data_IF_762283742405
#
_entry.id   IF_762283742405
#
_cell.length_a   1.000
_cell.length_b   1.000
_cell.length_c   1.000
_cell.angle_alpha   90.00
_cell.angle_beta   90.00
_cell.angle_gamma   90.00
#
_symmetry.space_group_name_H-M   'P 1'
#
loop_
_entity.id
_entity.type
_entity.pdbx_description
1 polymer ?
#
# COMPACT_ATOMS: atom_id res chain seq x y z
N UNK A 1 7.21 -28.83 5.22
CA UNK A 1 6.38 -28.65 6.51
C UNK A 1 5.15 -27.41 5.50
N UNK A 2 3.80 -28.26 6.09
CA UNK A 2 2.78 -27.20 5.58
C UNK A 2 2.60 -26.31 6.81
N UNK A 3 2.44 -25.29 6.77
CA UNK A 3 2.26 -24.47 7.99
C UNK A 3 0.61 -23.86 7.68
N UNK A 4 -0.05 -24.71 8.97
CA UNK A 4 -1.69 -24.71 9.12
C UNK A 4 -1.85 -22.78 9.15
N UNK A 5 -2.93 -22.96 8.51
CA UNK A 5 -2.82 -21.60 7.33
C UNK A 5 -3.97 -20.01 8.06
N UNK A 6 -3.86 -20.26 9.79
CA UNK A 6 -4.52 -18.86 10.18
C UNK A 6 -4.18 -18.75 11.54
N UNK A 7 -3.76 -18.90 12.28
CA UNK A 7 -3.08 -18.98 13.85
C UNK A 7 -2.00 -18.45 13.85
N UNK A 8 -1.05 -18.10 13.40
CA UNK A 8 0.19 -18.44 13.01
C UNK A 8 1.29 -16.88 12.93
N UNK A 9 0.09 -16.14 11.80
CA UNK A 9 0.83 -15.10 10.73
C UNK A 9 1.30 -13.88 11.60
N UNK A 10 0.49 -13.91 12.50
CA UNK A 10 0.67 -12.38 13.67
C UNK A 10 1.78 -12.79 14.13
N UNK A 11 2.25 -13.60 14.94
CA UNK A 11 3.34 -14.34 15.65
C UNK A 11 4.75 -14.03 14.72
N UNK A 12 4.41 -14.88 13.19
CA UNK A 12 5.48 -14.02 11.91
C UNK A 12 5.75 -13.06 11.80
N UNK A 13 5.02 -12.49 11.58
CA UNK A 13 5.47 -10.50 11.35
C UNK A 13 5.90 -10.09 12.60
N UNK A 14 5.77 -10.61 13.98
CA UNK A 14 6.50 -10.46 14.96
C UNK A 14 8.16 -11.00 15.21
N UNK A 15 7.84 -11.82 14.64
CA UNK A 15 9.26 -13.19 14.65
C UNK A 15 10.10 -12.80 13.93
N UNK A 16 9.37 -12.57 12.06
CA UNK A 16 10.49 -11.82 11.28
C UNK A 16 11.00 -10.27 11.73
N UNK A 17 10.12 -9.40 12.51
CA UNK A 17 10.36 -8.19 13.07
C UNK A 17 9.93 -7.28 11.80
N UNK A 18 8.66 -8.03 10.83
CA UNK A 18 8.21 -6.74 10.09
C UNK A 18 7.67 -5.37 10.29
N UNK A 19 8.10 -4.20 9.60
CA UNK A 19 7.41 -3.62 9.39
C UNK A 19 5.88 -2.99 9.76
N UNK A 20 5.40 -2.59 10.06
CA UNK A 20 3.85 -2.30 10.02
C UNK A 20 3.14 -2.16 8.62
N UNK A 21 3.52 -1.55 7.41
CA UNK A 21 3.32 -1.77 6.28
C UNK A 21 3.07 -3.68 5.53
N UNK A 22 3.64 -4.65 6.22
CA UNK A 22 3.66 -5.78 6.16
C UNK A 22 1.92 -6.50 6.51
N UNK A 23 1.50 -5.25 7.05
CA UNK A 23 -0.10 -5.56 7.66
C UNK A 23 -0.70 -5.11 6.21
N UNK A 24 -0.43 -4.55 5.43
CA UNK A 24 -1.04 -3.95 4.35
C UNK A 24 -1.15 -4.59 3.23
N UNK A 25 -0.08 -5.09 2.98
CA UNK A 25 0.62 -6.15 1.58
C UNK A 25 0.68 -7.17 1.77
N UNK A 26 0.22 -7.97 3.16
CA UNK A 26 0.83 -9.34 3.31
C UNK A 26 -0.81 -9.64 3.85
N UNK A 27 -1.87 -9.67 3.25
CA UNK A 27 -3.53 -9.97 3.65
C UNK A 27 -3.70 -11.40 3.88
N UNK A 28 -3.51 -11.88 2.78
CA UNK A 28 -3.93 -13.07 2.68
C UNK A 28 -2.54 -13.86 3.08
N UNK A 29 -3.27 -15.40 2.91
CA UNK A 29 -1.77 -16.37 2.88
C UNK A 29 -1.33 -16.69 1.90
N UNK A 30 -2.01 -16.44 0.53
CA UNK A 30 -1.20 -16.77 -0.62
C UNK A 30 -0.28 -15.06 -0.93
N UNK A 31 -0.83 -13.94 -0.38
CA UNK A 31 0.57 -13.03 -0.63
C UNK A 31 1.45 -13.52 0.17
N UNK A 32 1.14 -14.16 1.76
CA UNK A 32 2.28 -13.68 2.33
C UNK A 32 3.21 -15.37 2.16
N UNK A 33 2.56 -16.20 1.43
CA UNK A 33 3.65 -17.13 1.08
C UNK A 33 4.82 -16.46 -0.09
N UNK A 34 3.56 -15.77 -1.02
CA UNK A 34 4.37 -15.49 -2.23
C UNK A 34 5.68 -14.65 -1.69
N UNK A 35 5.39 -13.63 -0.93
CA UNK A 35 6.48 -12.94 -0.33
C UNK A 35 7.65 -13.29 0.23
N UNK A 36 7.22 -14.41 1.24
CA UNK A 36 7.95 -15.33 1.63
C UNK A 36 9.28 -16.40 0.56
N UNK A 37 8.67 -16.74 0.14
CA UNK A 37 9.47 -17.68 -1.27
C UNK A 37 9.80 -16.56 -2.55
N UNK A 38 9.95 -15.34 -1.90
CA UNK A 38 10.46 -14.40 -3.32
C UNK A 38 10.72 -13.16 -2.90
N UNK A 39 10.63 -12.66 -2.09
CA UNK A 39 11.51 -11.28 -1.77
C UNK A 39 12.04 -11.72 -0.22
N UNK A 40 11.73 -12.41 1.07
CA UNK A 40 11.84 -12.17 1.98
C UNK A 40 13.25 -13.06 2.04
N UNK A 41 14.24 -11.70 2.34
CA UNK A 41 15.73 -12.00 2.61
C UNK A 41 16.27 -11.73 1.68
N UNK A 42 15.98 -11.01 0.76
CA UNK A 42 16.25 -10.46 -0.84
C UNK A 42 17.55 -9.88 -0.75
N UNK A 43 17.43 -9.12 0.36
CA UNK A 43 17.99 -7.26 0.71
C UNK A 43 18.63 -7.45 2.08
N UNK A 44 19.03 -6.59 2.74
CA UNK A 44 19.95 -6.47 3.77
C UNK A 44 18.77 -5.98 4.78
N UNK A 45 17.80 -5.27 4.27
CA UNK A 45 17.03 -5.25 5.39
C UNK A 45 15.44 -5.49 4.93
N UNK A 46 14.55 -5.90 5.70
CA UNK A 46 13.29 -6.44 5.21
C UNK A 46 11.90 -5.06 5.15
N UNK A 47 12.50 -4.04 5.18
CA UNK A 47 11.49 -2.81 4.78
C UNK A 47 12.25 -3.07 3.06
N UNK A 48 13.21 -3.19 2.46
CA UNK A 48 13.14 -3.41 1.22
C UNK A 48 13.02 -4.23 0.55
N UNK A 49 12.53 -5.54 1.33
CA UNK A 49 11.90 -6.64 0.65
C UNK A 49 10.35 -6.40 0.41
N UNK A 50 9.97 -5.54 1.32
CA UNK A 50 7.96 -5.10 1.70
C UNK A 50 8.68 -4.31 0.23
N UNK A 51 9.20 -3.32 -0.27
CA UNK A 51 9.45 -2.18 -1.01
C UNK A 51 9.31 -2.49 -2.56
N UNK A 52 10.09 -3.71 -2.78
CA UNK A 52 10.26 -4.38 -3.68
C UNK A 52 8.87 -5.22 -4.09
N UNK A 53 8.37 -5.97 -3.02
CA UNK A 53 7.22 -6.65 -3.08
C UNK A 53 5.88 -5.66 -3.79
N UNK A 54 5.76 -4.30 -3.07
CA UNK A 54 4.88 -3.62 -2.80
C UNK A 54 4.92 -2.81 -4.39
N UNK A 55 5.93 -2.68 -5.05
CA UNK A 55 6.33 -2.19 -6.92
C UNK A 55 5.83 -3.19 -7.05
N UNK A 56 6.03 -4.82 -6.95
CA UNK A 56 5.49 -6.23 -8.00
C UNK A 56 3.89 -5.86 -8.11
N UNK A 57 3.27 -5.42 -6.70
CA UNK A 57 1.72 -5.57 -6.63
C UNK A 57 1.17 -4.86 -7.17
N UNK A 58 2.05 -3.23 -7.36
CA UNK A 58 1.63 -2.16 -7.75
C UNK A 58 1.33 -2.30 -9.53
N UNK A 59 2.71 -3.26 -10.06
CA UNK A 59 3.06 -2.73 -11.37
C UNK A 59 1.76 -4.15 -11.85
N UNK A 60 1.66 -5.40 -11.11
CA UNK A 60 0.48 -5.98 -11.39
C UNK A 60 -1.08 -5.75 -11.04
N UNK A 61 -1.01 -5.01 -9.75
CA UNK A 61 -2.78 -4.05 -9.80
C UNK A 61 -3.22 -3.34 -11.08
N UNK A 62 -4.37 -3.70 -11.94
CA UNK A 62 -4.84 -3.47 -12.85
C UNK A 62 -5.69 -1.81 -12.42
N UNK A 63 -5.70 -1.94 -11.22
CA UNK A 63 -6.34 -0.47 -10.87
C UNK A 63 -6.53 0.51 -11.75
N UNK A 64 -7.87 0.76 -11.92
CA UNK A 64 -8.83 2.12 -13.20
C UNK A 64 -8.86 3.47 -12.08
N UNK A 65 -8.59 4.66 -12.75
CA UNK A 65 -9.16 5.75 -12.00
C UNK A 65 -10.45 5.59 -11.69
N UNK A 66 -11.56 4.87 -12.69
CA UNK A 66 -12.83 5.21 -12.28
C UNK A 66 -12.93 4.01 -11.04
N UNK A 67 -12.20 3.21 -11.03
CA UNK A 67 -12.40 1.92 -9.59
C UNK A 67 -11.84 3.00 -8.29
N UNK A 68 -10.63 3.50 -8.61
CA UNK A 68 -10.49 4.60 -7.85
C UNK A 68 -11.34 5.55 -7.22
N UNK A 69 -11.99 6.40 -7.81
CA UNK A 69 -12.72 7.57 -7.56
C UNK A 69 -13.75 6.69 -7.11
N UNK A 70 -14.48 5.77 -7.55
CA UNK A 70 -15.62 4.77 -6.74
C UNK A 70 -15.10 4.40 -5.50
N UNK A 71 -14.12 3.70 -4.72
CA UNK A 71 -13.41 3.73 -3.61
C UNK A 71 -13.62 4.89 -2.88
N UNK A 72 -13.37 6.01 -3.03
CA UNK A 72 -13.05 7.40 -2.78
C UNK A 72 -14.89 7.94 -2.01
N UNK A 73 -15.48 7.40 -3.31
CA UNK A 73 -16.77 7.85 -2.70
C UNK A 73 -17.35 7.03 -1.76
N UNK A 74 -17.14 5.15 -2.10
CA UNK A 74 -17.74 4.62 -1.32
C UNK A 74 -17.27 4.13 0.18
N UNK A 75 -15.97 4.34 0.58
CA UNK A 75 -15.49 3.95 1.73
C UNK A 75 -14.48 4.88 1.91
N UNK A 76 -14.32 6.02 1.19
CA UNK A 76 -13.51 7.59 1.75
C UNK A 76 -12.46 7.35 1.49
N UNK A 77 -11.56 8.37 1.39
CA UNK A 77 -10.41 8.88 0.79
C UNK A 77 -8.97 8.12 1.62
N UNK A 78 -9.10 7.70 3.02
CA UNK A 78 -8.08 7.02 3.79
C UNK A 78 -8.21 5.21 3.28
N UNK A 79 -9.32 5.07 2.93
CA UNK A 79 -9.05 3.55 2.60
C UNK A 79 -8.94 2.73 1.00
N UNK A 80 -9.48 3.97 0.15
CA UNK A 80 -9.15 4.59 -1.18
C UNK A 80 -7.77 4.11 -1.40
N UNK A 81 -7.12 5.05 -0.76
CA UNK A 81 -5.78 5.69 -1.10
C UNK A 81 -4.68 4.37 -0.45
N UNK A 82 -4.78 3.85 1.05
CA UNK A 82 -4.29 2.81 0.96
C UNK A 82 -4.67 1.41 0.09
N UNK A 83 -5.51 0.97 -0.30
CA UNK A 83 -6.04 0.57 -1.54
C UNK A 83 -5.04 0.46 -2.67
N UNK A 84 -5.33 1.35 -3.22
CA UNK A 84 -4.87 2.07 -4.63
C UNK A 84 -3.41 2.36 -4.66
N UNK A 85 -2.78 2.44 -2.98
CA UNK A 85 -1.55 3.41 -3.42
C UNK A 85 -0.46 2.46 -2.65
N UNK A 86 -1.33 1.19 -1.89
CA UNK A 86 -0.52 0.41 -0.52
C UNK A 86 0.48 0.66 0.12
N UNK A 87 0.24 1.71 0.53
CA UNK A 87 1.19 2.82 1.69
C UNK A 87 0.15 2.65 2.36
N UNK A 88 0.76 2.87 4.25
CA UNK A 88 -0.38 3.78 4.95
C UNK A 88 -0.17 4.62 5.23
N UNK A 89 -1.41 5.67 5.73
CA UNK A 89 -1.22 7.01 5.49
C UNK A 89 -1.80 7.41 7.12
N UNK A 90 -0.77 8.58 7.76
CA UNK A 90 -1.42 8.26 9.47
C UNK A 90 -2.72 9.32 9.07
N UNK A 91 -3.08 9.99 10.14
CA UNK A 91 -4.50 10.79 10.12
C UNK A 91 -4.05 12.10 9.86
N UNK A 92 -2.97 12.42 10.06
CA UNK A 92 -2.44 14.51 9.71
C UNK A 92 -2.41 13.82 8.05
N UNK A 93 -2.05 12.78 7.64
CA UNK A 93 -1.33 12.92 5.92
C UNK A 93 -2.80 12.86 5.25
N UNK A 94 -4.19 12.64 5.85
CA UNK A 94 -5.13 12.11 5.06
C UNK A 94 -5.55 13.48 5.43
N UNK A 95 -5.74 14.21 7.01
CA UNK A 95 -6.04 15.68 6.92
C UNK A 95 -5.63 16.64 5.94
N UNK A 96 -4.33 16.67 5.78
CA UNK A 96 -3.87 17.53 4.67
C UNK A 96 -4.40 17.24 3.42
N UNK A 97 -4.46 15.76 3.19
CA UNK A 97 -4.78 15.12 1.34
C UNK A 97 -6.30 15.98 1.77
N UNK A 98 -7.09 15.92 2.19
CA UNK A 98 -8.39 16.45 2.26
C UNK A 98 -8.67 17.79 2.23
N UNK A 99 -7.71 18.68 3.02
CA UNK A 99 -7.84 20.22 2.87
C UNK A 99 -6.99 20.60 1.85
N UNK A 100 -6.44 20.08 1.03
CA UNK A 100 -5.82 19.98 -0.21
C UNK A 100 -6.85 19.94 -1.43
N UNK A 101 -7.93 19.22 -1.42
CA UNK A 101 -8.66 18.40 -2.45
C UNK A 101 -9.78 19.57 -2.02
N UNK A 102 -10.36 19.39 -0.70
CA UNK A 102 -11.49 20.68 -0.90
C UNK A 102 -11.18 22.52 -1.08
N UNK A 103 -9.90 22.59 -1.14
CA UNK A 103 -9.08 24.08 -1.50
C UNK A 103 -8.93 24.37 -3.12
N UNK A 104 -9.19 23.19 -3.95
CA UNK A 104 -9.04 22.89 -4.87
C UNK A 104 -7.58 22.42 -5.65
N UNK A 105 -6.45 22.67 -4.87
CA UNK A 105 -4.85 22.73 -4.96
C UNK A 105 -4.38 21.58 -5.35
N UNK A 106 -5.45 20.17 -5.31
CA UNK A 106 -4.83 19.17 -6.34
C UNK A 106 -6.94 18.60 -6.19
N UNK A 107 -6.52 17.41 -7.41
CA UNK A 107 -7.71 16.49 -7.48
C UNK A 107 -7.55 15.24 -7.74
N UNK A 108 -8.71 14.48 -7.25
CA UNK A 108 -8.27 12.88 -7.38
C UNK A 108 -7.34 12.31 -8.62
N UNK A 109 -7.99 12.62 -9.69
CA UNK A 109 -7.17 12.53 -10.98
C UNK A 109 -6.22 12.97 -11.39
N UNK A 110 -5.47 13.78 -10.42
CA UNK A 110 -3.88 14.59 -10.86
C UNK A 110 -3.44 13.57 -9.39
N UNK A 111 -4.09 13.37 -8.45
CA UNK A 111 -2.97 12.53 -7.31
C UNK A 111 -2.78 11.03 -8.20
N UNK A 112 -3.72 10.27 -8.81
CA UNK A 112 -3.96 8.99 -9.70
C UNK A 112 -2.73 9.18 -10.88
N UNK A 113 -3.22 9.92 -11.48
CA UNK A 113 -2.18 10.30 -12.62
C UNK A 113 -0.74 10.51 -12.08
N UNK A 114 -0.30 11.05 -11.24
CA UNK A 114 0.68 11.15 -11.03
C UNK A 114 1.60 9.71 -10.10
N UNK A 115 0.65 9.08 -9.48
CA UNK A 115 0.59 7.72 -9.01
C UNK A 115 1.32 6.77 -10.47
N UNK A 116 0.41 6.87 -11.20
CA UNK A 116 1.08 5.96 -12.61
C UNK A 116 2.54 6.38 -13.25
N UNK A 117 2.24 7.60 -13.04
CA UNK A 117 3.86 7.91 -13.78
C UNK A 117 4.79 7.69 -12.68
N UNK A 118 4.85 8.00 -11.51
CA UNK A 118 5.66 7.33 -10.48
C UNK A 118 5.43 6.63 -9.35
N UNK A 119 5.02 5.58 -9.03
CA UNK A 119 3.86 4.20 -8.37
C UNK A 119 5.01 4.31 -7.13
N UNK A 120 6.36 4.25 -7.42
CA UNK A 120 7.29 4.81 -5.99
C UNK A 120 7.49 5.73 -5.17
N UNK A 121 6.68 6.70 -5.41
CA UNK A 121 6.97 8.26 -5.02
C UNK A 121 5.44 8.16 -3.70
N UNK A 122 6.04 8.94 -2.51
CA UNK A 122 4.95 9.03 -1.69
C UNK A 122 4.23 9.81 -2.28
N UNK A 123 2.66 9.97 -2.21
CA UNK A 123 1.63 10.79 -3.03
C UNK A 123 1.63 12.17 -2.29
N UNK A 124 2.15 11.77 -0.91
CA UNK A 124 2.57 13.11 -0.02
C UNK A 124 3.12 14.40 -1.30
N UNK A 125 4.25 14.23 -1.63
CA UNK A 125 5.19 15.03 -2.54
C UNK A 125 4.32 15.84 -3.34
N UNK A 126 3.35 15.36 -3.83
CA UNK A 126 2.42 15.91 -5.22
C UNK A 126 1.68 16.63 -3.98
N UNK A 127 1.43 16.72 -3.14
CA UNK A 127 0.09 17.60 -2.51
C UNK A 127 0.93 18.43 -1.35
N UNK A 128 1.68 18.56 -0.80
CA UNK A 128 2.61 19.38 -0.30
C UNK A 128 3.37 20.42 -1.48
#
# INVERSE_FOLDING_TARGET
MLIKANDDWENLINDLCLPSIALLLLKTSGEREYFYRNYYGTNMHAIEDLMDYREYRISSSSITLEEFLKLCNNKGISIAFEATFLLQFEVTDISLIKQSLNNGKITLECIFENFKKNKNFSILKYIL
#
